data_IF_744400038573
#
_entry.id   IF_744400038573
#
_cell.length_a   1.000
_cell.length_b   1.000
_cell.length_c   1.000
_cell.angle_alpha   90.00
_cell.angle_beta   90.00
_cell.angle_gamma   90.00
#
_symmetry.space_group_name_H-M   'P 1'
#
loop_
_entity.id
_entity.type
_entity.pdbx_description
1 polymer ?
#
# COMPACT_ATOMS: atom_id res chain seq x y z
N UNK A 1 15.72 -20.61 13.36
CA UNK A 1 15.89 -20.08 11.72
C UNK A 1 14.88 -18.59 12.40
N UNK A 2 15.95 -17.66 11.38
CA UNK A 2 14.72 -16.25 10.67
C UNK A 2 13.73 -16.71 9.84
N UNK A 3 12.57 -16.13 9.51
CA UNK A 3 12.05 -15.89 8.80
C UNK A 3 10.69 -15.41 8.84
N UNK A 4 9.67 -14.66 7.38
CA UNK A 4 8.77 -13.84 7.75
C UNK A 4 7.48 -14.69 7.83
N UNK A 5 6.55 -13.89 9.10
CA UNK A 5 4.94 -14.05 8.48
C UNK A 5 4.30 -14.19 7.02
N UNK A 6 4.20 -15.12 6.34
CA UNK A 6 3.42 -14.72 5.26
C UNK A 6 1.65 -14.68 4.76
N UNK A 7 1.53 -15.80 5.62
CA UNK A 7 0.15 -15.73 6.44
C UNK A 7 -0.29 -16.13 7.25
N UNK A 8 -1.47 -15.61 7.99
CA UNK A 8 -2.14 -16.10 8.98
C UNK A 8 -3.35 -16.41 9.26
N UNK A 9 -3.83 -17.83 9.24
CA UNK A 9 -5.36 -18.44 9.26
C UNK A 9 -5.39 -19.18 10.32
N UNK A 10 -6.67 -19.03 11.19
CA UNK A 10 -7.12 -19.76 12.63
C UNK A 10 -5.82 -20.33 13.28
N UNK A 11 -4.76 -19.36 14.25
CA UNK A 11 -3.95 -19.29 14.84
C UNK A 11 -2.66 -20.04 13.84
N UNK A 12 -2.65 -20.62 13.24
CA UNK A 12 -1.65 -20.83 12.31
C UNK A 12 -0.81 -19.84 11.70
N UNK A 13 0.43 -19.73 11.90
CA UNK A 13 1.51 -18.98 10.92
C UNK A 13 1.94 -19.46 10.08
N UNK A 14 2.15 -19.05 8.79
CA UNK A 14 3.13 -19.89 7.79
C UNK A 14 4.14 -18.81 7.57
N UNK A 15 5.61 -19.22 7.65
CA UNK A 15 6.35 -18.95 7.70
C UNK A 15 7.37 -18.72 6.50
N UNK A 16 7.67 -18.10 5.56
CA UNK A 16 8.63 -18.38 4.77
C UNK A 16 9.85 -17.90 5.39
N UNK A 17 10.82 -18.82 5.28
CA UNK A 17 12.74 -18.92 5.31
C UNK A 17 13.35 -19.18 4.25
N UNK A 18 14.09 -18.11 3.88
CA UNK A 18 14.56 -18.37 2.97
C UNK A 18 15.56 -19.29 2.35
N UNK A 19 15.76 -20.03 1.33
CA UNK A 19 16.24 -20.96 0.95
C UNK A 19 15.73 -22.59 1.47
N UNK A 20 14.69 -22.66 2.23
CA UNK A 20 14.10 -23.71 2.83
C UNK A 20 13.06 -23.39 2.99
N UNK A 21 12.10 -22.64 2.39
CA UNK A 21 10.92 -22.40 1.65
C UNK A 21 9.78 -22.13 2.96
N UNK A 22 8.87 -22.91 2.73
CA UNK A 22 7.27 -22.11 4.22
C UNK A 22 7.22 -23.63 5.21
N UNK A 23 7.26 -22.78 6.11
CA UNK A 23 7.01 -23.95 7.79
C UNK A 23 5.49 -23.21 7.94
N UNK A 24 4.82 -24.44 8.60
CA UNK A 24 3.28 -24.12 9.04
C UNK A 24 4.04 -23.89 10.69
N UNK A 25 3.58 -22.80 11.76
CA UNK A 25 4.41 -22.75 12.55
C UNK A 25 2.93 -22.48 13.48
N UNK A 26 3.38 -22.36 14.81
CA UNK A 26 2.07 -22.20 16.09
C UNK A 26 2.51 -21.15 16.93
N UNK A 27 2.08 -20.28 17.27
CA UNK A 27 2.43 -19.69 18.30
C UNK A 27 2.79 -19.96 19.75
N UNK A 28 3.71 -19.13 20.57
CA UNK A 28 3.91 -19.93 21.68
C UNK A 28 2.76 -19.14 22.50
N UNK A 29 2.17 -19.97 23.72
CA UNK A 29 1.25 -19.33 24.49
C UNK A 29 1.47 -17.97 25.40
N UNK A 30 2.95 -17.86 25.49
CA UNK A 30 3.70 -16.49 26.14
C UNK A 30 3.17 -15.23 25.42
N UNK A 31 2.85 -15.54 24.07
CA UNK A 31 2.34 -13.85 22.90
C UNK A 31 1.10 -13.88 23.27
N UNK A 32 0.17 -14.51 23.96
CA UNK A 32 -0.78 -14.54 24.51
C UNK A 32 -1.02 -13.47 25.86
N UNK A 33 0.17 -14.01 26.95
CA UNK A 33 0.36 -13.07 28.08
C UNK A 33 1.02 -12.16 28.11
N UNK A 34 1.70 -11.63 27.01
CA UNK A 34 2.52 -10.19 26.67
C UNK A 34 1.49 -9.00 25.79
N UNK A 35 0.27 -9.90 25.37
CA UNK A 35 -0.65 -9.16 24.36
C UNK A 35 -0.36 -8.99 22.98
N UNK A 36 0.74 -9.72 22.63
CA UNK A 36 1.65 -9.39 21.25
C UNK A 36 1.13 -10.72 20.49
N UNK A 37 0.03 -9.80 19.68
CA UNK A 37 -0.65 -10.68 18.46
C UNK A 37 0.54 -10.92 17.09
N UNK A 38 0.86 -12.05 16.47
CA UNK A 38 1.91 -11.95 15.35
C UNK A 38 0.92 -11.58 14.18
N UNK A 39 1.53 -10.53 13.56
CA UNK A 39 1.02 -10.47 12.12
C UNK A 39 2.05 -10.87 11.10
N UNK A 40 1.08 -10.94 9.70
CA UNK A 40 1.23 -10.58 8.62
C UNK A 40 2.27 -9.94 8.16
N UNK A 41 3.63 -10.23 8.02
CA UNK A 41 4.92 -9.34 7.69
C UNK A 41 5.75 -9.59 8.94
N UNK A 42 5.53 -9.93 10.09
CA UNK A 42 6.03 -10.34 11.41
C UNK A 42 7.49 -10.91 10.96
N UNK A 43 8.78 -9.91 10.91
CA UNK A 43 10.03 -11.27 10.72
C UNK A 43 10.07 -11.88 12.36
N UNK A 44 10.19 -12.89 12.42
CA UNK A 44 10.23 -13.88 13.49
C UNK A 44 11.54 -14.52 13.18
N UNK A 45 11.94 -15.44 14.71
CA UNK A 45 12.61 -16.84 14.97
C UNK A 45 11.73 -17.40 15.25
N UNK A 46 11.62 -18.79 14.86
CA UNK A 46 10.91 -19.94 14.50
C UNK A 46 12.36 -21.39 15.31
N UNK A 47 11.14 -21.98 15.89
CA UNK A 47 11.92 -23.34 16.36
C UNK A 47 11.65 -24.68 15.09
N UNK A 48 11.94 -25.48 14.51
CA UNK A 48 11.69 -26.59 13.73
C UNK A 48 11.35 -27.75 14.75
N UNK A 49 10.28 -28.10 14.32
CA UNK A 49 9.40 -29.53 15.10
C UNK A 49 10.20 -30.40 13.87
N UNK A 50 9.86 -30.56 13.00
CA UNK A 50 9.87 -31.49 11.66
C UNK A 50 10.06 -30.53 10.46
N UNK A 51 11.75 -31.18 9.84
CA UNK A 51 11.83 -30.68 8.99
C UNK A 51 11.20 -31.21 7.71
N UNK A 52 11.30 -32.43 7.52
CA UNK A 52 10.69 -32.91 6.80
C UNK A 52 8.77 -32.41 5.84
N UNK A 53 8.42 -32.37 7.39
CA UNK A 53 6.73 -32.05 7.32
C UNK A 53 6.89 -30.53 7.24
N UNK A 54 7.60 -29.60 7.23
CA UNK A 54 7.88 -27.99 7.50
C UNK A 54 7.40 -27.53 8.81
N UNK A 55 7.44 -28.06 9.82
CA UNK A 55 6.49 -27.61 11.25
C UNK A 55 7.30 -27.01 12.21
N UNK A 56 6.85 -25.70 12.19
CA UNK A 56 7.86 -25.27 13.76
C UNK A 56 6.41 -24.44 14.78
N UNK A 57 7.43 -23.26 15.59
CA UNK A 57 6.97 -22.92 16.17
C UNK A 57 7.20 -21.01 15.98
N UNK A 58 6.84 -20.22 15.84
CA UNK A 58 6.96 -19.21 16.59
C UNK A 58 7.41 -18.96 17.69
N UNK A 59 8.95 -18.60 18.32
CA UNK A 59 9.66 -18.78 19.08
C UNK A 59 9.73 -16.64 19.63
N UNK A 60 9.67 -16.01 18.72
CA UNK A 60 10.23 -14.81 18.92
C UNK A 60 9.42 -13.78 17.68
N UNK A 61 8.91 -12.99 17.82
CA UNK A 61 8.49 -11.95 17.34
C UNK A 61 9.70 -10.77 16.96
N UNK A 62 10.58 -10.22 15.88
CA UNK A 62 11.17 -9.21 16.13
C UNK A 62 10.83 -7.68 16.30
N UNK A 63 11.55 -6.86 16.21
CA UNK A 63 11.23 -5.01 16.51
C UNK A 63 10.29 -4.96 15.22
N UNK A 64 9.37 -4.84 14.93
CA UNK A 64 8.44 -4.07 14.47
C UNK A 64 9.07 -2.53 13.71
N UNK A 65 9.80 -2.33 12.70
CA UNK A 65 9.56 -0.71 11.91
C UNK A 65 8.51 -0.09 11.73
N UNK A 66 7.41 -0.77 11.71
CA UNK A 66 5.81 -0.24 11.52
C UNK A 66 4.55 -0.89 11.93
N UNK A 67 3.47 -0.63 12.12
CA UNK A 67 2.29 -1.60 11.90
C UNK A 67 1.62 -0.79 11.81
N UNK A 68 0.69 -1.20 10.58
CA UNK A 68 -1.00 -0.88 9.81
C UNK A 68 -1.57 -1.02 10.97
N UNK A 69 -2.54 -0.32 10.87
CA UNK A 69 -4.11 -0.24 11.43
C UNK A 69 -4.74 -1.08 10.61
N UNK A 70 -4.98 -0.91 9.68
CA UNK A 70 -5.80 -1.48 8.04
C UNK A 70 -5.50 -1.45 7.16
N UNK A 71 -5.06 -2.37 6.76
CA UNK A 71 -5.22 -4.11 7.06
C UNK A 71 -4.07 -3.99 8.13
N UNK A 72 -4.42 -5.05 8.96
CA UNK A 72 -3.18 -4.82 10.47
C UNK A 72 -2.49 -5.96 9.72
N UNK A 73 -1.14 -5.57 9.44
CA UNK A 73 0.08 -6.12 8.78
C UNK A 73 1.29 -5.55 9.36
N UNK A 74 2.28 -5.27 9.33
CA UNK A 74 3.85 -5.28 9.85
C UNK A 74 4.88 -5.20 9.01
N UNK A 75 5.48 -4.50 9.36
CA UNK A 75 7.03 -3.80 8.38
C UNK A 75 6.41 -3.65 6.77
N UNK A 76 5.90 -2.87 6.62
CA UNK A 76 5.70 -2.26 5.46
C UNK A 76 6.37 -0.81 5.20
N UNK A 77 7.14 -1.40 3.81
CA UNK A 77 8.10 -0.29 3.65
C UNK A 77 7.28 0.66 2.77
N UNK A 78 6.61 0.49 2.07
CA UNK A 78 6.11 1.52 1.40
C UNK A 78 4.28 1.02 0.50
N UNK A 79 3.78 1.50 0.18
CA UNK A 79 2.90 1.42 -0.53
C UNK A 79 2.75 1.90 -2.39
N UNK A 80 2.48 0.75 -2.64
CA UNK A 80 2.51 0.99 -4.95
C UNK A 80 0.61 0.71 -4.61
N UNK A 81 0.65 2.54 -5.09
CA UNK A 81 -1.28 2.83 -5.83
C UNK A 81 -1.09 2.23 -6.37
N UNK A 82 -2.07 1.44 -7.57
CA UNK A 82 -1.44 1.28 -9.01
C UNK A 82 -3.16 1.48 -9.22
N UNK A 83 -3.20 2.39 -10.62
CA UNK A 83 -4.59 2.91 -11.78
C UNK A 83 -4.64 2.61 -12.86
N UNK A 84 -4.91 2.30 -13.54
CA UNK A 84 -5.15 2.69 -15.28
C UNK A 84 -4.67 4.09 -15.77
N UNK A 85 -4.10 4.00 -16.49
CA UNK A 85 -4.21 5.64 -16.89
C UNK A 85 -5.21 5.65 -18.14
N UNK A 86 -5.77 4.36 -18.73
CA UNK A 86 -7.19 4.73 -19.21
C UNK A 86 -7.58 3.22 -19.15
N UNK A 87 -8.96 3.06 -19.38
CA UNK A 87 -10.02 1.81 -19.27
C UNK A 87 -9.31 0.85 -18.44
N UNK A 88 -10.18 1.20 -17.36
CA UNK A 88 -10.98 2.23 -16.81
C UNK A 88 -9.99 3.33 -16.96
N UNK A 89 -10.95 4.46 -16.91
CA UNK A 89 -10.52 6.18 -16.64
C UNK A 89 -9.86 6.13 -14.94
N UNK A 90 -8.77 6.58 -14.64
CA UNK A 90 -8.57 6.97 -13.55
C UNK A 90 -9.54 7.65 -12.59
N UNK A 91 -10.30 6.90 -11.56
CA UNK A 91 -10.75 7.93 -10.47
C UNK A 91 -10.01 8.98 -9.23
N UNK A 92 -10.02 9.78 -9.69
CA UNK A 92 -8.99 10.39 -9.02
C UNK A 92 -9.49 10.82 -7.02
N UNK A 93 -10.64 10.87 -7.25
CA UNK A 93 -11.44 10.92 -5.72
C UNK A 93 -11.25 9.48 -4.88
N UNK A 94 -11.16 8.28 -5.69
CA UNK A 94 -10.80 7.06 -5.30
C UNK A 94 -9.22 7.28 -4.75
N UNK A 95 -8.14 7.84 -6.05
CA UNK A 95 -6.70 7.62 -5.57
C UNK A 95 -6.39 8.17 -4.62
N UNK A 96 -7.17 9.49 -4.43
CA UNK A 96 -6.77 10.55 -3.38
C UNK A 96 -7.16 10.20 -1.85
N UNK A 97 -8.54 9.13 -1.68
CA UNK A 97 -8.49 8.31 -0.52
C UNK A 97 -7.64 7.39 -0.24
N UNK A 98 -6.96 6.44 -1.73
CA UNK A 98 -5.74 5.59 -0.89
C UNK A 98 -4.71 6.61 -0.24
N UNK A 99 -4.21 7.53 -1.07
CA UNK A 99 -2.83 8.39 -0.34
C UNK A 99 -3.82 8.89 1.20
N UNK A 100 -4.55 9.50 1.30
CA UNK A 100 -4.97 9.96 2.63
C UNK A 100 -4.38 8.96 3.63
N UNK A 101 -5.17 7.59 3.28
CA UNK A 101 -5.14 6.60 3.79
C UNK A 101 -3.46 5.87 4.28
N UNK A 102 -2.72 6.30 3.40
CA UNK A 102 -1.05 6.00 3.47
C UNK A 102 -0.56 6.77 4.10
N UNK A 103 -0.83 8.28 3.70
CA UNK A 103 0.01 9.38 4.76
C UNK A 103 -0.53 9.30 6.47
N UNK A 104 -1.90 9.00 6.52
CA UNK A 104 -2.44 9.06 7.77
C UNK A 104 -1.22 7.99 8.42
N UNK A 105 -1.34 7.09 8.19
CA UNK A 105 -0.43 5.88 8.13
C UNK A 105 1.23 6.16 8.26
N UNK A 106 1.81 6.59 7.83
CA UNK A 106 3.00 7.56 7.39
C UNK A 106 3.67 6.36 6.48
N UNK A 107 3.07 5.97 5.65
CA UNK A 107 3.72 4.82 4.73
C UNK A 107 3.91 5.59 3.32
N UNK A 108 5.16 5.63 3.08
CA UNK A 108 6.16 6.40 1.47
C UNK A 108 4.56 5.79 0.41
N UNK A 109 4.50 6.11 -0.41
CA UNK A 109 3.60 5.95 -1.38
C UNK A 109 4.22 6.16 -3.04
N UNK A 110 4.35 5.00 -4.25
CA UNK A 110 4.53 5.51 -5.39
C UNK A 110 3.06 4.87 -6.20
N UNK A 111 2.81 6.12 -7.02
CA UNK A 111 2.06 5.90 -7.86
C UNK A 111 1.98 5.35 -9.38
N UNK A 112 1.85 4.42 -9.16
CA UNK A 112 1.73 3.36 -10.65
C UNK A 112 0.39 3.80 -11.38
N UNK A 113 0.56 4.53 -12.58
CA UNK A 113 -0.40 4.55 -13.86
C UNK A 113 -0.37 3.55 -14.55
N UNK A 114 -0.50 2.00 -14.70
CA UNK A 114 -0.66 1.20 -15.69
C UNK A 114 -1.36 1.54 -16.93
N UNK A 115 -0.97 1.03 -17.77
CA UNK A 115 -2.05 0.66 -18.80
C UNK A 115 -1.19 2.19 -19.89
N UNK A 116 -0.03 2.39 -19.69
CA UNK A 116 0.41 3.57 -20.11
C UNK A 116 0.13 3.29 -21.60
N UNK A 117 0.33 2.30 -22.67
CA UNK A 117 0.32 2.08 -24.07
C UNK A 117 -0.98 2.48 -24.26
N UNK A 118 -2.42 3.24 -23.73
CA UNK A 118 -3.47 3.51 -24.11
C UNK A 118 -3.59 4.86 -24.61
N UNK A 119 -2.56 5.70 -23.54
CA UNK A 119 -2.86 7.10 -23.60
C UNK A 119 -1.23 7.74 -24.19
N UNK A 120 -1.22 9.18 -25.28
CA UNK A 120 -0.26 10.28 -25.17
C UNK A 120 0.21 10.88 -24.41
N UNK A 121 1.88 11.37 -24.28
CA UNK A 121 2.46 11.97 -23.51
C UNK A 121 2.23 13.22 -22.94
N UNK A 122 1.19 13.83 -23.58
CA UNK A 122 0.65 14.80 -23.28
C UNK A 122 -0.60 14.00 -22.24
N UNK A 123 -1.01 13.04 -22.86
CA UNK A 123 -2.22 12.68 -21.39
C UNK A 123 -1.91 12.28 -19.98
N UNK A 124 -0.26 11.57 -20.57
CA UNK A 124 0.86 11.38 -19.06
C UNK A 124 1.09 12.70 -18.25
N UNK A 125 1.49 13.39 -18.97
CA UNK A 125 1.86 14.85 -18.54
C UNK A 125 0.52 16.01 -17.85
N UNK A 126 -0.71 15.68 -18.38
CA UNK A 126 -2.02 15.83 -17.05
C UNK A 126 -1.90 15.17 -15.60
N UNK A 127 -1.59 13.47 -15.65
CA UNK A 127 -1.59 12.91 -14.97
C UNK A 127 -0.33 13.18 -13.65
N UNK A 128 0.98 13.88 -14.24
CA UNK A 128 2.24 14.47 -13.94
C UNK A 128 1.45 15.65 -12.77
N UNK A 129 0.95 16.74 -13.57
CA UNK A 129 0.96 18.19 -13.00
C UNK A 129 -0.16 17.91 -11.65
N UNK A 130 -1.18 16.82 -11.99
CA UNK A 130 -2.14 16.24 -10.50
C UNK A 130 -1.41 16.41 -9.23
N UNK A 131 -0.41 14.99 -9.24
CA UNK A 131 0.17 14.63 -8.25
C UNK A 131 2.12 14.84 -8.28
N UNK A 132 2.66 15.21 -8.66
CA UNK A 132 4.28 15.62 -8.85
C UNK A 132 3.95 17.13 -7.68
N UNK A 133 3.13 17.99 -8.17
CA UNK A 133 2.96 19.43 -6.73
C UNK A 133 3.12 18.77 -5.64
N UNK A 134 2.45 17.40 -5.27
CA UNK A 134 2.41 17.02 -3.90
C UNK A 134 3.70 16.20 -3.44
N UNK A 135 4.41 16.03 -4.20
CA UNK A 135 5.50 15.33 -4.15
C UNK A 135 5.69 14.10 -4.18
N UNK A 136 4.60 13.22 -5.10
CA UNK A 136 4.58 11.91 -5.04
C UNK A 136 5.19 11.37 -6.48
N UNK A 137 6.36 10.31 -6.18
CA UNK A 137 6.55 9.61 -7.14
C UNK A 137 5.69 8.95 -8.13
N UNK A 138 5.77 9.05 -9.19
CA UNK A 138 4.83 8.46 -10.49
C UNK A 138 5.81 7.64 -10.98
N UNK A 139 5.09 6.58 -11.79
CA UNK A 139 5.44 5.30 -12.41
C UNK A 139 4.48 5.44 -13.28
N UNK A 140 4.82 5.17 -14.71
CA UNK A 140 3.87 4.99 -16.21
C UNK A 140 4.09 3.43 -16.46
N UNK A 141 3.38 2.28 -16.02
CA UNK A 141 4.09 1.24 -16.51
C UNK A 141 2.69 0.80 -17.42
N UNK A 142 3.22 -0.49 -18.20
CA UNK A 142 2.26 -1.30 -19.15
C UNK A 142 2.60 -3.19 -18.82
N UNK A 143 2.37 -3.50 -18.68
CA UNK A 143 2.41 -5.16 -18.03
C UNK A 143 1.80 -5.34 -19.55
N UNK A 144 1.31 -5.06 -20.48
CA UNK A 144 0.87 -5.62 -21.80
C UNK A 144 2.41 -5.51 -22.77
N UNK A 145 3.08 -4.22 -22.89
CA UNK A 145 4.51 -4.13 -23.83
C UNK A 145 5.65 -3.95 -23.12
N UNK A 146 5.24 -4.09 -21.55
CA UNK A 146 6.16 -4.45 -20.40
C UNK A 146 7.03 -3.05 -20.17
N UNK A 147 6.56 -1.63 -20.89
CA UNK A 147 7.26 -0.78 -20.50
C UNK A 147 7.17 -0.30 -19.39
N UNK A 148 8.62 -0.07 -18.66
CA UNK A 148 9.09 0.49 -17.31
C UNK A 148 8.55 -0.54 -16.60
N UNK A 149 8.28 -2.21 -16.47
CA UNK A 149 8.43 -3.05 -15.70
C UNK A 149 9.69 -3.26 -14.59
N UNK A 150 10.85 -3.12 -15.65
CA UNK A 150 11.88 -3.38 -14.96
C UNK A 150 12.03 -1.94 -13.81
N UNK A 151 11.94 -0.87 -13.94
CA UNK A 151 11.81 0.31 -13.50
C UNK A 151 11.09 0.05 -12.28
N UNK A 152 10.14 -0.46 -12.31
CA UNK A 152 9.10 -1.05 -11.11
C UNK A 152 9.61 -2.29 -10.11
N UNK A 153 10.31 -3.11 -10.99
CA UNK A 153 11.39 -4.02 -10.16
C UNK A 153 12.37 -3.17 -9.19
N UNK A 154 12.46 -2.39 -9.85
CA UNK A 154 13.78 -1.69 -8.81
C UNK A 154 13.22 -0.63 -7.89
N UNK A 155 12.01 0.01 -8.33
CA UNK A 155 11.61 0.62 -6.95
C UNK A 155 11.02 -0.10 -5.70
N UNK A 156 10.70 -1.90 -6.13
CA UNK A 156 10.61 -2.71 -5.30
C UNK A 156 11.25 -3.50 -4.27
N UNK A 157 12.67 -3.60 -4.89
CA UNK A 157 13.83 -4.39 -4.73
C UNK A 157 13.86 -4.26 -3.01
N UNK A 158 14.04 -5.47 -2.33
CA UNK A 158 14.45 -5.04 -1.12
C UNK A 158 13.31 -4.27 0.10
N UNK A 159 12.13 -4.33 -0.73
CA UNK A 159 10.93 -3.80 -0.02
C UNK A 159 9.88 -4.70 0.37
N UNK A 160 9.13 -4.36 1.24
CA UNK A 160 7.48 -5.12 1.53
C UNK A 160 6.44 -3.90 1.27
N UNK A 161 6.08 -4.28 0.12
CA UNK A 161 5.34 -3.49 -0.39
C UNK A 161 3.63 -3.44 -0.23
N UNK A 162 3.17 -3.02 0.04
CA UNK A 162 1.25 -2.82 0.14
C UNK A 162 0.82 -2.37 -1.72
N UNK A 163 0.36 -3.47 -2.01
CA UNK A 163 -0.38 -3.21 -3.47
C UNK A 163 -1.91 -2.78 -3.66
N UNK A 164 -2.08 -1.39 -3.73
CA UNK A 164 -3.07 -1.20 -3.58
C UNK A 164 -4.03 -0.58 -4.80
N UNK A 165 -5.28 -0.36 -5.09
CA UNK A 165 -5.74 0.18 -6.59
C UNK A 165 -7.26 -0.55 -6.78
N UNK A 166 -7.79 -0.10 -7.56
CA UNK A 166 -9.38 -0.41 -8.04
C UNK A 166 -9.45 -1.57 -8.82
N UNK A 167 -10.79 -2.53 -9.27
CA UNK A 167 -10.53 -3.45 -9.79
C UNK A 167 -9.92 -3.14 -11.51
N UNK A 168 -9.64 -4.21 -12.18
CA UNK A 168 -9.55 -4.27 -13.93
C UNK A 168 -8.20 -2.66 -14.12
N UNK A 169 -7.23 -2.68 -13.22
CA UNK A 169 -6.33 -1.65 -13.65
C UNK A 169 -5.50 -2.58 -14.05
N UNK A 170 -4.95 -3.86 -14.14
CA UNK A 170 -4.17 -4.51 -14.32
C UNK A 170 -2.98 -5.13 -13.11
N UNK A 171 -3.14 -4.84 -11.67
CA UNK A 171 -2.55 -5.27 -10.91
C UNK A 171 -2.16 -6.55 -10.63
N UNK A 172 -3.05 -7.93 -10.85
CA UNK A 172 -2.28 -8.85 -10.72
C UNK A 172 -1.30 -9.37 -12.41
N UNK A 173 -1.72 -8.83 -13.40
CA UNK A 173 -1.06 -8.85 -14.45
C UNK A 173 0.66 -8.24 -14.05
N UNK A 174 0.83 -6.99 -13.57
CA UNK A 174 1.93 -6.56 -12.89
C UNK A 174 2.91 -7.67 -11.92
N UNK A 175 1.50 -8.04 -11.06
CA UNK A 175 2.09 -8.85 -9.88
C UNK A 175 2.65 -10.22 -10.48
N UNK A 176 2.01 -10.55 -11.32
CA UNK A 176 2.84 -12.34 -12.23
C UNK A 176 4.10 -11.56 -13.12
N UNK A 177 4.04 -10.68 -13.46
CA UNK A 177 5.26 -10.57 -14.46
C UNK A 177 6.37 -10.12 -13.38
N UNK A 178 5.70 -9.56 -12.44
CA UNK A 178 7.09 -9.87 -11.47
C UNK A 178 7.42 -10.99 -10.42
N UNK A 179 6.54 -11.67 -10.69
CA UNK A 179 6.90 -13.32 -10.19
C UNK A 179 7.49 -14.10 -11.35
N UNK A 180 7.21 -14.21 -12.77
CA UNK A 180 7.77 -14.71 -13.65
C UNK A 180 9.39 -14.35 -13.69
N UNK A 181 9.58 -13.21 -13.63
CA UNK A 181 10.80 -13.42 -13.22
C UNK A 181 11.69 -14.31 -12.44
N UNK A 182 10.89 -14.17 -10.91
CA UNK A 182 11.66 -14.50 -10.19
C UNK A 182 11.66 -16.43 -10.04
N UNK A 183 10.71 -16.99 -10.73
CA UNK A 183 10.23 -18.12 -10.95
C UNK A 183 11.65 -18.75 -12.20
N UNK A 184 11.85 -18.08 -13.13
CA UNK A 184 12.68 -18.17 -14.13
C UNK A 184 14.27 -18.15 -13.68
N UNK A 185 15.09 -16.82 -12.55
CA UNK A 185 16.06 -17.42 -11.43
C UNK A 185 15.99 -18.41 -10.52
N UNK A 186 15.28 -18.72 -9.90
CA UNK A 186 15.13 -19.70 -9.21
C UNK A 186 14.85 -20.90 -9.03
N UNK A 187 14.09 -21.49 -10.58
CA UNK A 187 13.97 -22.95 -10.61
C UNK A 187 12.90 -24.08 -9.28
N UNK A 188 11.54 -22.79 -9.25
CA UNK A 188 10.45 -23.80 -8.83
C UNK A 188 10.37 -24.21 -7.46
N UNK A 189 10.13 -22.68 -6.91
CA UNK A 189 9.19 -22.43 -5.44
C UNK A 189 7.73 -22.39 -5.84
N UNK A 190 7.26 -22.32 -6.97
CA UNK A 190 5.75 -21.78 -6.68
C UNK A 190 4.52 -22.97 -6.83
N UNK A 191 4.95 -23.99 -6.61
CA UNK A 191 4.10 -25.68 -6.80
C UNK A 191 3.10 -24.98 -5.74
N UNK A 192 3.18 -24.80 -4.83
CA UNK A 192 2.12 -24.78 -3.42
C UNK A 192 1.31 -23.54 -3.00
N UNK A 193 1.61 -22.22 -3.45
CA UNK A 193 0.91 -21.13 -3.31
C UNK A 193 -0.28 -21.07 -4.33
N UNK A 194 -1.42 -22.12 -4.28
CA UNK A 194 -2.26 -22.50 -4.80
C UNK A 194 -3.02 -21.54 -4.91
N UNK A 195 -3.67 -20.61 -6.24
CA UNK A 195 -4.18 -19.68 -6.22
C UNK A 195 -5.81 -20.06 -5.94
N UNK A 196 -5.92 -19.70 -4.65
CA UNK A 196 -7.34 -20.17 -3.76
C UNK A 196 -8.40 -18.86 -4.75
N UNK A 197 -9.62 -20.04 -5.58
CA UNK A 197 -10.45 -19.25 -6.34
C UNK A 197 -10.96 -18.70 -5.49
N UNK A 198 -11.17 -17.29 -5.39
CA UNK A 198 -12.48 -16.35 -4.87
C UNK A 198 -12.69 -16.53 -3.06
N UNK A 199 -12.15 -16.17 -2.12
CA UNK A 199 -12.46 -15.06 -1.08
C UNK A 199 -11.82 -14.81 -0.09
N UNK A 200 -10.58 -14.06 -0.86
CA UNK A 200 -9.83 -13.27 -0.24
C UNK A 200 -10.05 -12.10 1.03
N UNK A 201 -10.56 -12.80 2.06
CA UNK A 201 -10.78 -11.83 3.87
C UNK A 201 -8.93 -12.15 4.46
N UNK A 202 -7.97 -12.32 4.13
CA UNK A 202 -6.58 -12.78 4.31
C UNK A 202 -5.75 -12.28 3.81
N UNK A 203 -5.01 -10.73 4.31
CA UNK A 203 -3.83 -10.70 3.46
C UNK A 203 -2.68 -11.53 3.31
N UNK A 204 -2.56 -11.59 2.11
CA UNK A 204 -1.03 -12.56 1.99
C UNK A 204 0.34 -12.16 1.16
N UNK A 205 1.44 -12.46 1.89
CA UNK A 205 2.57 -12.17 1.08
C UNK A 205 3.23 -12.70 0.39
N UNK A 206 3.68 -12.15 -0.78
CA UNK A 206 4.00 -13.15 -2.15
C UNK A 206 5.83 -12.64 -2.06
N UNK A 207 6.63 -13.95 -1.98
CA UNK A 207 7.81 -13.11 -2.24
C UNK A 207 7.93 -13.22 -3.70
N UNK A 208 8.74 -11.84 -4.43
CA UNK A 208 8.86 -11.67 -5.37
C UNK A 208 10.36 -11.73 -6.04
N UNK A 209 11.21 -11.52 -4.98
CA UNK A 209 12.90 -11.67 -5.14
C UNK A 209 13.15 -11.86 -3.75
N UNK A 210 15.17 -12.13 -3.81
CA UNK A 210 14.86 -11.83 -2.44
C UNK A 210 15.14 -10.71 -1.55
N UNK A 211 14.38 -11.17 -0.47
CA UNK A 211 14.47 -9.67 0.54
C UNK A 211 12.87 -8.78 0.08
N UNK A 212 12.57 -9.42 -0.81
CA UNK A 212 11.53 -8.58 -1.42
C UNK A 212 9.93 -9.15 -1.91
N UNK A 213 9.08 -8.49 -1.05
CA UNK A 213 8.10 -8.86 -1.18
C UNK A 213 6.64 -7.93 -1.52
N UNK A 214 5.71 -8.24 -1.85
CA UNK A 214 4.55 -8.05 -2.21
C UNK A 214 3.13 -8.25 -1.42
N UNK A 215 2.53 -7.55 -0.41
CA UNK A 215 1.20 -7.51 -0.32
C UNK A 215 0.17 -7.33 -0.92
N UNK A 216 -0.95 -8.49 -1.77
CA UNK A 216 -2.39 -8.19 -2.26
C UNK A 216 -3.11 -7.87 -1.03
N UNK A 217 -3.39 -6.45 -1.16
CA UNK A 217 -4.32 -6.14 0.06
C UNK A 217 -6.22 -6.16 -0.41
N UNK A 218 -6.53 -7.42 -0.59
CA UNK A 218 -8.26 -6.74 -0.57
C UNK A 218 -8.96 -5.99 0.47
N UNK A 219 -9.55 -4.88 0.41
CA UNK A 219 -10.35 -3.76 1.54
C UNK A 219 -9.42 -2.54 1.51
N UNK A 220 -9.01 -2.31 0.88
CA UNK A 220 -8.46 -0.78 1.31
C UNK A 220 -8.99 0.30 0.60
N UNK A 221 -10.15 -0.43 0.83
CA UNK A 221 -11.34 0.52 -0.43
C UNK A 221 -12.72 1.39 0.43
N UNK A 222 -12.38 1.23 1.84
CA UNK A 222 -12.93 2.11 3.10
C UNK A 222 -12.19 3.02 3.87
N UNK A 223 -12.12 4.06 3.62
CA UNK A 223 -11.68 5.05 4.53
C UNK A 223 -12.05 5.29 6.12
N UNK A 224 -12.59 4.13 6.23
CA UNK A 224 -13.09 3.64 8.00
C UNK A 224 -11.29 4.11 8.90
N UNK A 225 -10.81 4.53 8.60
CA UNK A 225 -9.82 4.91 10.27
C UNK A 225 -10.46 5.69 11.22
N UNK A 226 -10.24 4.37 12.02
CA UNK A 226 -10.55 4.84 13.56
C UNK A 226 -9.75 5.75 13.89
N UNK A 227 -10.27 6.88 14.55
CA UNK A 227 -10.18 7.95 15.07
C UNK A 227 -9.28 9.18 14.05
N UNK A 228 -9.76 8.90 12.79
CA UNK A 228 -9.37 9.85 11.54
C UNK A 228 -10.66 11.01 11.76
N UNK A 229 -10.57 12.24 11.44
CA UNK A 229 -11.34 13.39 11.76
C UNK A 229 -11.53 14.38 10.43
N UNK A 230 -12.46 15.15 10.42
CA UNK A 230 -12.40 16.14 9.24
C UNK A 230 -10.81 16.95 8.98
N UNK A 231 -11.21 17.30 10.89
CA UNK A 231 -9.99 18.56 11.18
C UNK A 231 -8.44 18.54 10.46
N UNK A 232 -8.59 16.51 10.83
CA UNK A 232 -7.06 15.92 10.59
C UNK A 232 -6.49 16.05 8.53
N UNK A 233 -7.54 15.69 8.24
CA UNK A 233 -7.94 15.62 6.78
C UNK A 233 -6.93 16.41 6.11
N UNK A 234 -6.45 17.67 6.29
CA UNK A 234 -5.72 18.25 5.28
C UNK A 234 -4.10 17.85 5.44
N UNK A 235 -3.47 17.58 6.86
CA UNK A 235 -2.48 16.62 6.97
C UNK A 235 -2.46 15.71 5.88
N UNK A 236 -3.15 15.06 5.35
CA UNK A 236 -3.26 13.78 4.37
C UNK A 236 -2.79 14.19 3.27
N UNK A 237 -2.63 15.24 2.92
CA UNK A 237 -2.22 16.30 1.79
C UNK A 237 -0.88 16.98 1.61
N UNK A 238 0.14 16.66 1.09
CA UNK A 238 1.77 16.94 1.69
C UNK A 238 1.67 18.55 0.99
N UNK A 239 0.90 18.43 -0.15
CA UNK A 239 0.86 19.76 -0.93
C UNK A 239 0.38 21.17 0.57
N UNK A 240 -1.05 20.76 0.97
CA UNK A 240 -1.39 21.84 1.97
C UNK A 240 -0.68 22.25 3.26
N UNK A 241 0.16 20.70 3.63
CA UNK A 241 1.09 20.95 4.69
C UNK A 241 2.17 22.37 4.39
N UNK A 242 2.40 22.09 3.24
CA UNK A 242 3.60 22.40 2.70
C UNK A 242 3.00 24.32 2.62
N UNK A 243 2.25 24.43 2.45
CA UNK A 243 1.10 25.97 2.75
C UNK A 243 0.49 26.64 3.96
N UNK A 244 0.09 25.69 4.25
CA UNK A 244 -0.61 25.95 5.84
C UNK A 244 -0.48 27.01 6.73
N UNK A 245 1.25 27.51 6.56
CA UNK A 245 2.04 28.28 7.55
C UNK A 245 1.06 29.40 6.74
N UNK A 246 1.24 29.65 6.13
CA UNK A 246 0.51 31.10 4.96
C UNK A 246 -0.48 31.30 5.32
N UNK A 247 -1.60 30.34 6.49
CA UNK A 247 -3.11 30.55 6.73
C UNK A 247 -3.01 31.36 7.78
N UNK A 248 -4.03 32.82 8.01
CA UNK A 248 -4.25 33.45 9.30
C UNK A 248 -4.92 32.45 10.19
N UNK A 249 -5.81 32.06 9.82
CA UNK A 249 -6.12 31.08 11.15
C UNK A 249 -6.05 29.89 11.39
N UNK A 250 -5.47 29.74 12.96
CA UNK A 250 -4.97 28.78 13.09
C UNK A 250 -6.75 27.38 12.82
N UNK A 251 -6.66 26.19 12.63
CA UNK A 251 -7.11 25.22 12.58
C UNK A 251 -8.28 25.44 11.26
N UNK A 252 -7.16 26.33 10.03
CA UNK A 252 -8.03 26.19 8.64
C UNK A 252 -8.40 25.35 8.16
N UNK A 253 -9.51 25.17 7.96
CA UNK A 253 -10.23 24.17 6.69
C UNK A 253 -9.59 24.08 5.72
N UNK A 254 -9.32 25.42 5.05
CA UNK A 254 -8.67 25.87 4.03
C UNK A 254 -9.64 25.39 2.80
N UNK A 255 -11.24 25.77 3.02
CA UNK A 255 -12.69 26.05 2.21
C UNK A 255 -13.40 27.71 2.55
N UNK A 256 -13.90 27.60 3.08
CA UNK A 256 -14.15 29.15 3.57
C UNK A 256 -13.49 29.80 3.82
N UNK A 257 -12.06 30.07 4.65
CA UNK A 257 -11.61 31.25 4.99
C UNK A 257 -11.31 31.83 4.33
N UNK A 258 -10.90 33.04 4.67
CA UNK A 258 -10.44 34.01 3.82
C UNK A 258 -9.06 33.91 4.23
N UNK A 259 -7.74 34.64 3.32
CA UNK A 259 -6.36 34.73 3.98
C UNK A 259 -6.19 33.86 3.98
N UNK A 260 -6.27 32.05 3.32
CA UNK A 260 -5.82 30.99 3.09
C UNK A 260 -4.96 30.70 1.90
N UNK A 261 -3.48 30.33 2.86
CA UNK A 261 -2.00 29.97 1.83
C UNK A 261 -2.85 28.94 1.38
N UNK A 262 -3.45 28.09 1.69
CA UNK A 262 -3.57 26.93 0.99
C UNK A 262 -4.43 27.14 -0.59
N UNK A 263 -5.31 28.35 -0.27
CA UNK A 263 -6.18 28.89 -1.50
C UNK A 263 -5.38 29.58 -2.44
N UNK A 264 -4.48 30.28 -1.76
CA UNK A 264 -3.88 31.50 -2.33
C UNK A 264 -2.67 30.35 -3.20
N UNK A 265 -1.84 29.22 -2.59
CA UNK A 265 -1.39 27.95 -3.49
C UNK A 265 -1.86 27.53 -5.25
N UNK A 266 -3.30 27.78 -4.29
CA UNK A 266 -4.71 27.16 -5.64
C UNK A 266 -4.29 28.13 -6.80
N UNK A 267 -4.84 29.04 -6.19
CA UNK A 267 -4.95 30.29 -7.20
C UNK A 267 -3.92 30.60 -8.33
N UNK A 268 -2.29 30.54 -7.55
CA UNK A 268 -1.06 30.44 -8.09
C UNK A 268 -0.66 29.28 -9.23
N UNK A 269 -1.72 28.02 -9.31
CA UNK A 269 -1.52 26.85 -9.64
C UNK A 269 -0.51 25.76 -9.06
N UNK A 270 -0.13 25.88 -7.62
CA UNK A 270 1.21 25.06 -7.28
C UNK A 270 0.55 24.09 -6.57
N UNK A 271 -1.09 23.83 -6.18
CA UNK A 271 -1.78 23.02 -5.87
C UNK A 271 -2.91 22.52 -7.16
N UNK A 272 -2.96 21.20 -7.46
CA UNK A 272 -3.87 20.93 -8.64
C UNK A 272 -5.31 21.32 -7.83
N UNK A 273 -6.60 22.04 -8.99
CA UNK A 273 -7.43 22.11 -8.94
C UNK A 273 -8.86 20.35 -8.42
N UNK A 274 -8.01 19.67 -9.44
CA UNK A 274 -8.25 17.92 -9.25
C UNK A 274 -8.27 17.63 -7.81
N UNK A 275 -7.40 17.79 -7.08
CA UNK A 275 -6.72 17.30 -5.40
C UNK A 275 -7.42 18.37 -4.46
N UNK A 276 -7.74 19.74 -5.07
CA UNK A 276 -8.65 20.55 -3.72
C UNK A 276 -10.24 20.15 -3.39
N UNK A 277 -10.26 19.72 -5.11
CA UNK A 277 -11.52 19.43 -5.27
C UNK A 277 -12.01 18.12 -4.70
N UNK A 278 -10.92 17.46 -4.91
CA UNK A 278 -11.39 16.01 -3.93
C UNK A 278 -10.97 16.55 -2.23
N UNK A 279 -9.91 16.90 -1.67
CA UNK A 279 -10.14 17.54 -0.79
C UNK A 279 -11.69 18.14 0.13
N UNK A 280 -12.06 18.99 -0.43
CA UNK A 280 -12.74 19.55 -0.67
C UNK A 280 -14.46 18.70 -0.84
N UNK A 281 -14.84 17.58 -1.56
CA UNK A 281 -15.70 16.51 -1.61
C UNK A 281 -15.36 15.83 -0.26
N UNK A 282 -14.22 14.79 -0.03
CA UNK A 282 -13.52 14.30 1.42
C UNK A 282 -14.26 14.70 2.15
N UNK A 283 -13.93 15.90 2.92
CA UNK A 283 -14.25 16.70 4.03
C UNK A 283 -15.56 17.13 4.38
N UNK A 284 -16.83 17.02 2.93
CA UNK A 284 -17.66 17.40 2.76
C UNK A 284 -18.61 16.08 3.33
N UNK A 285 -17.96 15.18 2.72
CA UNK A 285 -18.31 13.41 3.25
C UNK A 285 -18.47 13.18 4.25
N UNK A 286 -17.24 13.58 5.21
CA UNK A 286 -16.26 13.39 6.56
C UNK A 286 -17.68 14.09 7.47
N UNK A 287 -17.57 15.54 7.04
CA UNK A 287 -19.06 16.41 7.90
C UNK A 287 -20.06 15.81 7.92
N UNK A 288 -20.36 15.07 6.71
CA UNK A 288 -22.10 14.82 6.92
C UNK A 288 -22.12 13.34 7.49
N UNK A 289 -20.88 12.72 7.36
CA UNK A 289 -20.98 11.08 8.46
C UNK A 289 -21.36 11.33 9.91
N UNK A 290 -22.51 11.11 10.23
CA UNK A 290 -23.12 11.13 11.98
C UNK A 290 -21.87 10.11 12.53
N UNK A 291 -21.55 10.63 13.40
CA UNK A 291 -20.96 10.10 14.53
C UNK A 291 -21.71 9.04 15.39
N UNK A 292 -21.89 7.74 14.70
CA UNK A 292 -22.61 6.65 15.95
C UNK A 292 -21.78 6.42 17.33
#
# INVERSE_FOLDING_TARGET
>A
MKGKIVKGISGFYYVYVAETGIYECKAKGIFRNQKIKPLVGDDVKIVVLDEEKKIGNVEKILPRTRELIRPAVANIDMALVIFAAAKPDPNFNLLDRFLCMMEYQKVPVTICFNKCDLVTEEQREVLRKIYEPAGYELLFTSAKTQENVEKLKSVLQGKMTAVAGPSGVGKSSLINDLQDAVQMQTGGISDKIERGKHTTRHSQIIPIAENTYIMDTPGFSSMDLPGFSKEDLWTCYPEFVRFEPGCRFIGCSHIGEPDCGVKTALAEGKISHVRYDNYVQLYQEMKNMRKY
#
